data_IF_363390014359
#
_entry.id   IF_363390014359
#
_cell.length_a   1.000
_cell.length_b   1.000
_cell.length_c   1.000
_cell.angle_alpha   90.00
_cell.angle_beta   90.00
_cell.angle_gamma   90.00
#
_symmetry.space_group_name_H-M   'P 1'
#
loop_
_entity.id
_entity.type
_entity.pdbx_description
1 polymer ?
#
# COMPACT_ATOMS: atom_id res chain seq x y z
N UNK A 1 -34.63 -5.16 -38.17
CA UNK A 1 -33.41 -4.78 -38.01
C UNK A 1 -33.38 -3.59 -36.63
N UNK A 2 -34.00 -2.45 -36.90
CA UNK A 2 -33.72 -1.66 -35.51
C UNK A 2 -33.72 -2.14 -34.20
N UNK A 3 -34.40 -3.46 -33.74
CA UNK A 3 -34.02 -4.01 -32.36
C UNK A 3 -32.72 -4.93 -32.36
N UNK A 4 -32.15 -5.09 -33.35
CA UNK A 4 -30.71 -5.78 -33.92
C UNK A 4 -29.59 -5.13 -33.61
N UNK A 5 -29.78 -3.92 -34.02
CA UNK A 5 -29.04 -2.12 -34.04
C UNK A 5 -28.96 -2.02 -32.32
N UNK A 6 -29.79 -2.07 -31.93
CA UNK A 6 -29.99 -1.88 -30.42
C UNK A 6 -29.25 -2.43 -29.37
N UNK A 7 -29.40 -3.94 -29.86
CA UNK A 7 -28.79 -5.35 -28.71
C UNK A 7 -27.27 -5.19 -29.54
N UNK A 8 -27.16 -4.64 -30.30
CA UNK A 8 -25.31 -4.54 -31.07
C UNK A 8 -24.50 -3.26 -30.60
N UNK A 9 -25.56 -2.52 -30.33
CA UNK A 9 -24.91 -0.99 -29.20
C UNK A 9 -24.88 -1.19 -28.06
N UNK A 10 -25.44 -2.01 -27.47
CA UNK A 10 -25.44 -2.37 -26.28
C UNK A 10 -24.46 -3.21 -25.54
N UNK A 11 -23.93 -4.16 -26.28
CA UNK A 11 -22.90 -5.17 -26.26
C UNK A 11 -21.58 -4.42 -26.48
N UNK A 12 -21.51 -3.66 -27.38
CA UNK A 12 -20.30 -2.32 -27.94
C UNK A 12 -20.08 -1.70 -26.10
N UNK A 13 -21.12 -1.16 -25.59
CA UNK A 13 -20.95 -0.47 -24.55
C UNK A 13 -20.29 -1.25 -22.97
N UNK A 14 -20.93 -2.37 -23.11
CA UNK A 14 -20.64 -3.72 -22.15
C UNK A 14 -19.12 -4.08 -22.33
N UNK A 15 -19.12 -4.11 -23.55
CA UNK A 15 -17.12 -4.77 -23.80
C UNK A 15 -16.57 -3.49 -23.75
N UNK A 16 -16.62 -2.16 -23.50
CA UNK A 16 -15.99 -0.69 -23.28
C UNK A 16 -15.63 -0.69 -21.90
N UNK A 17 -17.00 -0.99 -21.05
CA UNK A 17 -16.92 -1.07 -19.26
C UNK A 17 -16.17 -2.08 -18.70
N UNK A 18 -15.30 -3.33 -19.96
CA UNK A 18 -14.34 -3.61 -19.13
C UNK A 18 -12.72 -3.53 -19.44
N UNK A 19 -12.91 -2.05 -20.07
CA UNK A 19 -11.65 -1.41 -20.51
C UNK A 19 -10.82 -1.38 -18.76
N UNK A 20 -9.39 -2.29 -18.83
CA UNK A 20 -8.91 -2.54 -17.57
C UNK A 20 -9.00 -0.66 -16.70
N UNK A 21 -8.88 -0.11 -15.74
CA UNK A 21 -8.90 0.81 -15.59
C UNK A 21 -7.18 0.82 -15.44
N UNK A 22 -6.42 2.33 -16.20
CA UNK A 22 -5.42 2.96 -16.03
C UNK A 22 -4.65 2.46 -15.05
N UNK A 23 -3.50 1.62 -15.19
CA UNK A 23 -2.74 1.51 -14.19
C UNK A 23 -2.60 2.87 -13.37
N UNK A 24 -2.30 3.07 -12.09
CA UNK A 24 -2.17 3.74 -10.90
C UNK A 24 -0.73 4.76 -11.28
N UNK A 25 -0.70 6.23 -11.19
CA UNK A 25 0.62 6.90 -11.76
C UNK A 25 1.62 6.53 -11.15
N UNK A 26 2.47 5.77 -11.57
CA UNK A 26 3.90 5.87 -11.06
C UNK A 26 4.45 6.82 -9.67
N UNK A 27 4.38 6.05 -8.72
CA UNK A 27 4.79 7.40 -7.72
C UNK A 27 5.69 8.23 -7.63
N UNK A 28 4.50 9.39 -7.91
CA UNK A 28 5.59 10.77 -7.83
C UNK A 28 6.91 10.89 -6.66
N UNK A 29 7.58 11.93 -6.66
CA UNK A 29 8.58 12.33 -5.94
C UNK A 29 7.39 12.85 -4.50
N UNK A 30 7.59 12.10 -3.45
CA UNK A 30 6.68 12.48 -2.10
C UNK A 30 5.78 11.57 -1.84
N UNK A 31 4.99 10.40 -2.62
CA UNK A 31 4.55 9.80 -2.69
C UNK A 31 5.10 8.31 -2.04
N UNK A 32 4.69 8.11 -0.46
CA UNK A 32 4.71 6.72 0.33
C UNK A 32 5.14 5.47 -0.92
N UNK A 33 6.14 5.04 -0.93
CA UNK A 33 6.25 3.64 -1.56
C UNK A 33 5.58 2.41 -0.87
N UNK A 34 5.07 1.54 -1.50
CA UNK A 34 4.53 0.04 -0.80
C UNK A 34 5.85 -0.59 -1.25
N UNK A 35 5.92 -0.96 -0.11
CA UNK A 35 7.25 -2.50 0.23
C UNK A 35 6.25 -3.76 0.77
N UNK A 36 6.42 -4.69 -0.30
CA UNK A 36 5.61 -6.08 0.43
C UNK A 36 6.41 -6.38 1.53
N UNK A 37 5.79 -7.77 2.21
CA UNK A 37 5.83 -7.90 3.59
C UNK A 37 6.92 -9.41 3.00
N UNK A 38 7.98 -9.91 3.21
CA UNK A 38 8.88 -10.81 2.78
C UNK A 38 7.93 -11.90 3.70
N UNK A 39 7.53 -11.81 4.91
CA UNK A 39 6.83 -12.49 5.97
C UNK A 39 5.89 -12.30 6.55
N UNK A 40 4.13 -12.66 6.92
CA UNK A 40 3.29 -12.25 7.47
C UNK A 40 3.53 -12.26 9.21
N UNK A 41 4.55 -13.57 9.90
CA UNK A 41 4.43 -13.66 10.86
C UNK A 41 5.95 -12.94 11.79
N UNK A 42 6.37 -12.43 11.02
CA UNK A 42 7.81 -11.75 11.60
C UNK A 42 8.00 -10.14 10.50
N UNK A 43 8.74 -9.93 11.50
CA UNK A 43 9.49 -8.12 11.32
C UNK A 43 11.25 -8.46 10.50
N UNK A 44 11.14 -7.77 9.97
CA UNK A 44 12.72 -8.64 9.29
C UNK A 44 13.36 -7.87 9.70
N UNK A 45 14.97 -8.18 10.02
CA UNK A 45 15.66 -7.93 10.96
C UNK A 45 16.28 -6.77 9.59
N UNK A 46 16.43 -6.76 8.95
CA UNK A 46 16.80 -5.60 8.24
C UNK A 46 16.23 -3.91 8.02
N UNK A 47 14.80 -4.08 8.35
CA UNK A 47 14.10 -3.08 8.37
C UNK A 47 14.25 -2.12 9.75
N UNK A 48 15.76 -2.36 10.53
CA UNK A 48 16.41 -1.65 11.46
C UNK A 48 15.34 -1.66 12.65
N UNK A 49 15.97 -0.48 13.54
CA UNK A 49 15.13 -0.51 15.08
C UNK A 49 13.30 -0.11 14.99
N UNK A 50 12.80 -0.49 15.76
CA UNK A 50 11.22 0.01 16.30
C UNK A 50 11.48 1.30 17.08
N UNK A 51 11.13 2.43 16.07
CA UNK A 51 10.81 3.94 17.01
C UNK A 51 9.62 4.19 17.00
N UNK A 52 8.31 3.82 16.56
CA UNK A 52 7.20 3.97 17.41
C UNK A 52 6.00 2.73 17.18
N UNK A 53 5.41 2.43 18.12
CA UNK A 53 4.17 2.07 17.83
C UNK A 53 3.09 2.80 17.92
N UNK A 54 1.98 2.86 16.81
CA UNK A 54 0.32 3.33 17.07
C UNK A 54 -0.20 2.94 16.23
N UNK A 55 -1.58 2.96 17.37
CA UNK A 55 -2.85 2.37 16.34
C UNK A 55 -4.07 3.55 16.46
N UNK A 56 -4.75 3.30 15.59
CA UNK A 56 -6.00 4.20 15.26
C UNK A 56 -7.36 3.27 16.12
N UNK A 57 -7.76 4.41 16.98
CA UNK A 57 -9.05 4.54 18.07
C UNK A 57 -9.61 3.93 16.80
N UNK A 58 -9.84 4.12 15.41
CA UNK A 58 -10.78 3.65 14.77
C UNK A 58 -10.98 2.23 14.19
N UNK A 59 -9.57 1.60 14.24
CA UNK A 59 -9.17 0.52 14.26
C UNK A 59 -8.29 -0.25 15.34
N UNK A 60 -8.43 -0.24 16.24
CA UNK A 60 -7.99 -1.02 17.79
C UNK A 60 -7.35 -2.07 17.33
N UNK A 61 -7.52 -3.21 16.37
CA UNK A 61 -6.80 -4.06 16.19
C UNK A 61 -5.64 -3.77 15.24
N UNK A 62 -5.59 -2.86 14.69
CA UNK A 62 -4.59 -2.68 13.61
C UNK A 62 -3.38 -1.66 14.22
N UNK A 63 -1.99 -2.28 14.24
CA UNK A 63 -1.06 -2.06 14.82
C UNK A 63 -0.22 -1.22 13.98
N UNK A 64 0.69 0.13 13.86
CA UNK A 64 1.37 0.48 12.58
C UNK A 64 2.95 0.26 13.59
N UNK A 65 3.54 0.02 13.50
CA UNK A 65 4.93 -0.39 13.73
C UNK A 65 5.62 0.49 13.18
N UNK A 66 6.79 1.12 13.38
CA UNK A 66 7.54 2.24 12.40
C UNK A 66 8.90 1.79 12.64
N UNK A 67 9.67 1.58 11.80
CA UNK A 67 11.34 0.88 12.07
C UNK A 67 11.69 2.30 11.31
N UNK A 68 13.17 2.69 11.53
CA UNK A 68 13.88 3.60 11.04
C UNK A 68 15.53 2.74 10.81
N UNK A 69 15.62 2.75 9.67
CA UNK A 69 16.80 2.04 9.33
C UNK A 69 18.46 3.14 9.18
N UNK A 70 20.04 2.69 9.22
CA UNK A 70 20.96 2.92 9.68
C UNK A 70 21.21 4.40 8.56
N UNK A 71 20.39 4.53 7.58
CA UNK A 71 20.27 5.54 6.48
C UNK A 71 19.17 6.23 6.66
N UNK A 72 18.31 6.13 7.77
CA UNK A 72 17.26 7.19 8.30
C UNK A 72 15.78 6.70 7.49
N UNK A 73 16.17 6.24 6.88
CA UNK A 73 14.62 5.54 5.73
C UNK A 73 13.44 5.02 7.03
N UNK A 74 12.12 5.59 6.95
CA UNK A 74 11.23 4.98 7.85
C UNK A 74 10.51 3.87 6.96
N UNK A 75 10.32 2.51 7.38
CA UNK A 75 9.18 1.99 6.82
C UNK A 75 8.20 1.56 8.14
N UNK A 76 6.96 1.20 7.59
CA UNK A 76 5.71 1.29 8.68
C UNK A 76 4.96 -0.23 8.01
N UNK A 77 5.36 -1.10 9.43
CA UNK A 77 4.56 -2.22 9.10
C UNK A 77 2.85 -2.65 9.52
N UNK A 78 1.85 -2.99 9.06
CA UNK A 78 1.09 -3.25 9.82
C UNK A 78 0.50 -4.05 10.14
N UNK A 79 -0.04 -4.34 11.66
CA UNK A 79 0.17 -5.65 12.47
C UNK A 79 -1.80 -5.79 12.94
N UNK A 80 -2.25 -6.70 11.86
CA UNK A 80 -3.78 -7.14 12.81
C UNK A 80 -3.45 -8.14 13.77
N UNK A 81 -4.01 -7.60 14.91
CA UNK A 81 -3.87 -8.62 16.01
C UNK A 81 -4.68 -9.58 16.40
N UNK A 82 -5.83 -9.21 15.43
CA UNK A 82 -7.01 -10.41 15.25
C UNK A 82 -6.54 -11.66 14.86
N UNK A 83 -6.26 -11.34 13.35
CA UNK A 83 -5.78 -12.55 12.78
C UNK A 83 -3.92 -12.80 13.38
N UNK A 84 -3.32 -12.49 14.29
CA UNK A 84 -2.26 -12.57 14.43
C UNK A 84 -0.94 -12.39 13.72
N UNK A 85 -1.28 -11.48 12.38
CA UNK A 85 -0.35 -10.81 11.34
C UNK A 85 -0.40 -9.81 10.73
N UNK A 86 1.04 -9.80 10.41
CA UNK A 86 0.89 -8.12 9.21
C UNK A 86 0.66 -8.70 7.98
N UNK A 87 -0.11 -7.31 6.99
CA UNK A 87 -0.52 -6.74 6.15
C UNK A 87 0.45 -7.47 5.38
N UNK A 88 0.20 -7.74 3.82
CA UNK A 88 1.02 -8.47 2.72
C UNK A 88 1.36 -6.97 2.67
N UNK A 89 1.66 -5.69 2.66
CA UNK A 89 2.20 -4.72 2.09
C UNK A 89 2.68 -3.93 3.21
N UNK A 90 3.76 -2.65 3.15
CA UNK A 90 4.22 -2.13 4.19
C UNK A 90 4.38 -0.88 3.00
N UNK A 91 4.75 0.16 4.22
CA UNK A 91 5.02 1.75 3.50
C UNK A 91 6.33 1.86 3.30
N UNK A 92 7.22 2.45 2.90
CA UNK A 92 8.56 3.07 2.78
C UNK A 92 8.26 4.53 2.67
N UNK A 93 9.02 5.19 3.69
CA UNK A 93 8.67 6.54 3.58
C UNK A 93 10.44 6.79 3.36
N UNK A 94 11.50 7.39 2.03
CA UNK A 94 12.36 7.73 2.19
C UNK A 94 12.69 9.23 2.42
N UNK A 95 13.76 8.65 3.86
CA UNK A 95 14.00 10.35 4.07
C UNK A 95 15.73 10.60 2.89
N UNK A 96 15.46 12.04 2.70
CA UNK A 96 16.28 13.14 1.96
C UNK A 96 16.94 13.85 2.84
N UNK A 97 18.31 13.64 3.40
CA UNK A 97 19.16 14.26 3.90
C UNK A 97 19.31 15.83 3.52
N UNK A 98 18.89 16.38 2.48
CA UNK A 98 18.78 17.60 2.21
C UNK A 98 18.33 18.57 3.21
N UNK A 99 18.45 18.97 4.31
CA UNK A 99 17.24 19.57 5.58
C UNK A 99 17.91 20.06 6.37
N UNK A 100 19.06 18.70 6.67
CA UNK A 100 19.29 19.58 8.07
C UNK A 100 20.46 20.33 7.93
N UNK A 101 20.00 21.56 7.87
CA UNK A 101 21.45 23.15 7.93
C UNK A 101 21.71 23.31 9.67
#
# INVERSE_FOLDING_TARGET
MRKLALLFLLALVLVVSCAKLPEKPAAVRGDIAYVRMIAKDAIPAAWGRLVAVSNSADFGHIFQLWFEDEGGAVRVAFYDMRTNSFQSEGRLIPRSQEGVR
#
